data_IF_539791433175
#
_entry.id   IF_539791433175
#
_cell.length_a   1.000
_cell.length_b   1.000
_cell.length_c   1.000
_cell.angle_alpha   90.00
_cell.angle_beta   90.00
_cell.angle_gamma   90.00
#
_symmetry.space_group_name_H-M   'P 1'
#
loop_
_entity.id
_entity.type
_entity.pdbx_description
1 polymer ?
#
# COMPACT_ATOMS: atom_id res chain seq x y z
N UNK A 1 1.96 22.15 -12.02
CA UNK A 1 2.81 22.43 -12.26
C UNK A 1 3.32 20.70 -12.37
N UNK A 2 4.26 20.74 -13.36
CA UNK A 2 4.71 19.27 -13.75
C UNK A 2 6.16 18.93 -12.91
N UNK A 3 6.48 17.88 -12.08
CA UNK A 3 7.65 17.98 -11.63
C UNK A 3 8.87 17.74 -12.06
N UNK A 4 8.81 17.47 -13.52
CA UNK A 4 9.55 16.37 -14.44
C UNK A 4 10.33 17.74 -15.19
N UNK A 5 9.60 18.73 -15.28
CA UNK A 5 10.23 20.57 -16.09
C UNK A 5 11.25 21.25 -15.02
N UNK A 6 11.16 21.10 -14.40
CA UNK A 6 12.06 21.75 -13.31
C UNK A 6 13.33 20.86 -12.64
N UNK A 7 14.62 21.62 -12.34
CA UNK A 7 15.23 20.91 -11.25
C UNK A 7 14.68 20.57 -9.79
N UNK A 8 15.22 19.89 -8.91
CA UNK A 8 15.12 20.01 -7.63
C UNK A 8 15.47 21.52 -7.06
N UNK A 9 16.27 22.05 -7.09
CA UNK A 9 16.63 23.10 -6.88
C UNK A 9 15.70 24.12 -7.13
N UNK A 10 15.06 24.31 -8.42
CA UNK A 10 13.76 24.84 -8.53
C UNK A 10 12.51 24.80 -7.98
N UNK A 11 12.37 23.60 -7.31
CA UNK A 11 11.26 23.11 -6.86
C UNK A 11 11.60 23.93 -5.66
N UNK A 12 12.59 24.00 -5.15
CA UNK A 12 12.71 24.09 -3.77
C UNK A 12 12.78 25.45 -3.64
N UNK A 13 13.32 26.59 -4.22
CA UNK A 13 13.26 27.79 -4.64
C UNK A 13 11.78 28.54 -4.92
N UNK A 14 11.12 27.90 -5.57
CA UNK A 14 9.59 28.24 -5.99
C UNK A 14 10.07 28.84 -7.31
N UNK A 15 11.05 29.11 -7.91
CA UNK A 15 11.26 29.91 -9.10
C UNK A 15 12.10 28.99 -10.29
N UNK A 16 11.97 29.53 -11.44
CA UNK A 16 13.59 28.84 -12.13
C UNK A 16 13.74 30.18 -13.08
N UNK A 17 15.08 30.12 -13.41
CA UNK A 17 15.71 31.20 -14.15
C UNK A 17 15.73 30.97 -15.49
N UNK A 18 15.17 31.82 -16.22
CA UNK A 18 15.69 31.64 -17.90
C UNK A 18 15.88 33.18 -18.26
N UNK A 19 17.29 32.92 -18.58
CA UNK A 19 18.28 34.20 -19.12
C UNK A 19 18.03 35.15 -17.67
N UNK A 20 17.31 36.26 -17.85
CA UNK A 20 17.57 37.25 -16.97
C UNK A 20 15.67 37.35 -16.53
N UNK A 21 15.24 36.37 -16.67
CA UNK A 21 13.36 36.72 -16.63
C UNK A 21 13.90 35.03 -14.70
N UNK A 22 12.84 35.64 -13.89
CA UNK A 22 12.56 34.78 -13.08
C UNK A 22 11.51 34.62 -12.91
N UNK A 23 10.93 33.61 -13.18
CA UNK A 23 9.51 33.05 -13.65
C UNK A 23 9.10 32.32 -12.12
N UNK A 24 7.45 32.56 -11.64
CA UNK A 24 7.12 31.66 -10.87
C UNK A 24 6.96 30.37 -11.10
N UNK A 25 6.96 29.29 -10.22
CA UNK A 25 6.44 27.92 -10.71
C UNK A 25 5.24 27.71 -10.06
N UNK A 26 4.20 28.25 -9.50
CA UNK A 26 3.20 28.23 -9.42
C UNK A 26 1.80 29.24 -9.98
N UNK A 27 2.00 30.27 -10.03
CA UNK A 27 1.34 31.12 -11.32
C UNK A 27 2.30 31.40 -12.86
N UNK A 28 1.66 32.57 -13.21
CA UNK A 28 1.88 33.54 -14.36
C UNK A 28 3.06 34.43 -14.09
N UNK A 29 3.28 34.97 -13.27
CA UNK A 29 4.07 35.85 -12.89
C UNK A 29 5.45 35.85 -13.00
N UNK A 30 6.04 36.92 -13.57
CA UNK A 30 7.75 36.92 -13.95
C UNK A 30 8.65 38.18 -13.52
N UNK A 31 9.48 38.26 -13.25
CA UNK A 31 10.15 38.98 -12.29
C UNK A 31 11.97 39.66 -12.84
N UNK A 32 12.28 40.55 -13.41
CA UNK A 32 13.76 40.59 -13.51
C UNK A 32 14.20 40.62 -12.81
N UNK A 33 14.26 40.87 -11.18
CA UNK A 33 15.32 40.80 -9.67
C UNK A 33 15.10 39.63 -9.10
N UNK A 34 15.48 38.94 -8.74
CA UNK A 34 15.15 38.06 -7.32
C UNK A 34 14.60 38.22 -5.86
N UNK A 35 15.03 39.33 -5.96
CA UNK A 35 14.11 40.43 -4.78
C UNK A 35 12.72 39.88 -4.81
N UNK A 36 12.09 40.30 -6.31
CA UNK A 36 10.65 40.72 -5.88
C UNK A 36 10.19 39.65 -6.81
N UNK A 37 10.61 38.51 -6.99
CA UNK A 37 10.01 36.92 -6.85
C UNK A 37 10.12 35.99 -5.89
N UNK A 38 11.25 36.48 -4.53
CA UNK A 38 11.01 36.13 -3.18
C UNK A 38 10.03 37.05 -2.52
N UNK A 39 9.61 38.14 -2.56
CA UNK A 39 8.63 38.75 -2.05
C UNK A 39 7.14 38.05 -2.43
N UNK A 40 7.40 38.03 -3.58
CA UNK A 40 5.36 37.73 -4.75
C UNK A 40 5.43 36.19 -4.15
N UNK A 41 6.90 34.95 -3.54
CA UNK A 41 6.64 33.90 -3.00
C UNK A 41 6.12 34.35 -1.53
N UNK A 42 6.56 35.44 -0.93
CA UNK A 42 6.43 35.68 0.29
C UNK A 42 4.94 35.74 0.83
N UNK A 43 4.30 36.69 -0.29
CA UNK A 43 2.73 37.27 -0.05
C UNK A 43 2.09 36.74 -0.88
N UNK A 44 2.00 36.22 -1.90
CA UNK A 44 0.96 35.32 -2.81
C UNK A 44 0.70 33.51 -2.59
N UNK A 45 1.83 32.96 -2.12
CA UNK A 45 1.95 31.65 -2.06
C UNK A 45 2.42 31.75 -0.60
N UNK A 46 2.66 32.19 0.63
CA UNK A 46 2.84 32.08 1.99
C UNK A 46 4.15 31.58 1.83
N UNK A 47 5.22 31.79 1.26
CA UNK A 47 6.93 31.20 0.71
C UNK A 47 6.51 30.48 -0.39
N UNK A 48 8.15 29.64 -0.42
CA UNK A 48 8.43 28.41 -1.74
C UNK A 48 8.12 27.19 -0.88
N UNK A 49 8.42 26.81 0.12
CA UNK A 49 7.86 25.82 1.54
C UNK A 49 6.78 25.85 1.09
N UNK A 50 5.67 26.69 1.53
CA UNK A 50 4.37 26.18 1.73
C UNK A 50 3.53 25.98 0.39
N UNK A 51 4.01 26.59 -0.81
CA UNK A 51 3.76 26.62 -2.22
C UNK A 51 4.20 25.04 -2.49
N UNK A 52 5.30 24.72 -2.33
CA UNK A 52 5.52 23.57 -2.36
C UNK A 52 4.61 22.13 -2.05
N UNK A 53 4.50 22.26 -0.70
CA UNK A 53 3.80 21.13 -0.06
C UNK A 53 2.47 21.40 -0.31
N UNK A 54 1.62 22.40 -0.68
CA UNK A 54 0.38 22.81 -0.69
C UNK A 54 -0.38 22.33 -2.33
N UNK A 55 0.82 22.13 -3.36
CA UNK A 55 0.72 22.12 -4.71
C UNK A 55 -0.49 20.97 -4.82
N UNK A 56 -1.36 21.27 -5.17
CA UNK A 56 -2.63 20.61 -5.74
C UNK A 56 -2.05 19.88 -6.97
N UNK A 57 -1.74 18.54 -7.04
CA UNK A 57 -1.19 18.13 -8.03
C UNK A 57 -1.63 16.69 -7.51
N UNK A 58 -1.76 15.53 -8.97
CA UNK A 58 -1.56 14.34 -9.10
C UNK A 58 -0.57 13.78 -8.25
N UNK A 59 0.66 14.25 -8.07
CA UNK A 59 1.63 13.42 -7.57
C UNK A 59 2.06 13.92 -5.89
N UNK A 60 1.56 14.94 -5.40
CA UNK A 60 0.99 15.54 -3.84
C UNK A 60 0.50 14.83 -3.46
N UNK A 61 0.68 13.37 -2.72
CA UNK A 61 0.40 12.74 -1.47
C UNK A 61 0.40 12.89 0.16
N UNK A 62 0.86 13.88 0.11
CA UNK A 62 1.08 14.67 1.61
C UNK A 62 -0.74 14.93 2.14
N UNK A 63 -0.79 14.35 3.15
CA UNK A 63 -2.11 14.80 4.32
C UNK A 63 -1.29 16.23 4.96
N UNK A 64 -2.71 16.51 4.90
CA UNK A 64 -2.82 18.23 6.40
C UNK A 64 -1.88 18.03 7.17
N UNK A 65 -1.69 16.80 7.67
CA UNK A 65 -1.04 16.72 9.13
C UNK A 65 0.65 16.73 8.69
N UNK A 66 1.00 15.82 7.78
CA UNK A 66 2.22 15.84 7.18
C UNK A 66 3.02 17.14 6.73
N UNK A 67 2.05 18.00 5.92
CA UNK A 67 2.22 19.26 5.57
C UNK A 67 3.02 20.20 6.77
N UNK A 68 1.95 19.94 7.45
CA UNK A 68 1.97 20.58 8.94
C UNK A 68 3.74 20.59 9.53
N UNK A 69 3.35 19.14 9.99
CA UNK A 69 4.81 18.70 10.30
C UNK A 69 6.23 19.46 9.48
N UNK A 70 6.16 19.02 8.43
CA UNK A 70 7.31 19.32 7.01
C UNK A 70 7.26 21.23 7.43
N UNK A 71 6.28 21.70 7.34
CA UNK A 71 6.82 23.15 7.73
C UNK A 71 7.51 23.55 9.48
N UNK A 72 6.65 22.68 10.00
CA UNK A 72 7.21 23.14 11.33
C UNK A 72 8.66 22.33 11.42
N UNK A 73 9.05 21.61 11.11
CA UNK A 73 10.39 21.09 10.82
C UNK A 73 11.84 22.16 10.31
N UNK A 74 11.25 22.70 9.37
CA UNK A 74 12.18 24.08 8.82
C UNK A 74 12.36 24.83 9.69
N UNK A 75 11.99 24.67 10.92
CA UNK A 75 12.09 26.50 11.73
C UNK A 75 12.94 25.58 12.77
N UNK A 76 14.02 26.78 13.41
CA UNK A 76 15.00 26.59 13.93
C UNK A 76 14.59 25.93 15.37
N UNK A 77 13.61 25.61 15.71
CA UNK A 77 13.11 25.18 17.41
C UNK A 77 13.69 23.41 17.45
N UNK A 78 13.83 23.11 18.92
CA UNK A 78 14.03 21.67 19.24
C UNK A 78 12.96 20.36 19.61
N UNK A 79 13.35 19.65 18.97
CA UNK A 79 12.19 18.41 18.95
C UNK A 79 11.15 18.23 20.14
N UNK A 80 11.49 18.85 21.56
CA UNK A 80 11.05 19.00 22.64
C UNK A 80 9.82 20.05 22.12
N UNK A 81 10.10 21.25 21.62
CA UNK A 81 9.16 21.90 21.50
C UNK A 81 7.96 21.93 20.36
N UNK A 82 8.39 21.37 19.47
CA UNK A 82 7.82 20.84 18.43
C UNK A 82 6.59 19.84 18.62
N UNK A 83 7.07 19.20 19.65
CA UNK A 83 6.38 18.32 20.32
C UNK A 83 5.39 18.98 21.35
N UNK A 84 5.30 19.59 22.10
CA UNK A 84 4.28 20.39 22.83
C UNK A 84 3.51 21.37 21.73
N UNK A 85 4.00 22.21 20.23
CA UNK A 85 2.61 22.55 19.80
C UNK A 85 2.15 21.65 19.21
N UNK A 86 2.27 20.91 18.51
CA UNK A 86 1.98 19.89 18.40
C UNK A 86 1.14 18.68 18.88
N UNK A 87 1.15 19.04 20.15
CA UNK A 87 0.76 18.23 21.07
C UNK A 87 0.70 16.37 21.20
N UNK A 88 1.75 16.04 20.79
CA UNK A 88 2.73 14.67 20.55
C UNK A 88 3.70 14.50 21.09
N UNK A 89 4.67 13.51 21.15
CA UNK A 89 5.61 12.88 21.87
C UNK A 89 7.09 13.13 21.48
N UNK A 90 7.74 13.95 22.20
CA UNK A 90 8.93 13.83 21.66
C UNK A 90 9.73 12.74 20.50
N UNK A 91 9.39 11.84 21.03
CA UNK A 91 9.38 10.23 20.40
C UNK A 91 8.28 10.11 19.16
N UNK A 92 7.80 10.77 19.10
CA UNK A 92 6.72 10.88 17.97
C UNK A 92 7.70 11.80 16.68
N UNK A 93 8.24 12.58 17.28
CA UNK A 93 8.50 13.88 16.06
C UNK A 93 9.78 13.40 15.85
N UNK A 94 10.57 12.53 15.90
CA UNK A 94 11.98 12.20 15.89
C UNK A 94 11.77 10.92 14.79
N UNK A 95 10.25 9.87 15.17
CA UNK A 95 10.16 8.79 14.04
C UNK A 95 9.89 9.73 12.69
N UNK A 96 8.66 10.48 12.95
CA UNK A 96 8.60 11.33 11.58
C UNK A 96 9.34 11.87 10.90
N UNK A 97 10.21 12.40 11.48
CA UNK A 97 11.90 13.01 11.08
C UNK A 97 12.30 11.73 10.02
N UNK A 98 12.56 10.63 10.83
CA UNK A 98 13.10 9.41 10.28
C UNK A 98 12.49 8.56 8.97
N UNK A 99 11.31 8.71 9.52
CA UNK A 99 10.26 8.25 8.54
C UNK A 99 10.02 9.40 6.72
N UNK A 100 10.38 10.11 6.90
CA UNK A 100 10.47 11.66 6.18
C UNK A 100 11.87 11.39 5.28
N UNK A 101 13.20 11.11 6.14
CA UNK A 101 14.41 10.50 5.63
C UNK A 101 14.14 9.46 4.80
N UNK A 102 13.92 8.43 5.48
CA UNK A 102 13.82 7.03 4.40
C UNK A 102 12.96 6.99 3.48
N UNK A 103 11.65 7.98 3.26
CA UNK A 103 11.21 8.15 2.00
C UNK A 103 11.68 8.52 1.10
N UNK A 104 12.54 9.81 1.44
CA UNK A 104 13.93 10.56 0.55
C UNK A 104 14.53 9.91 -0.19
N UNK A 105 15.24 8.60 0.47
CA UNK A 105 16.22 7.73 0.24
C UNK A 105 15.54 6.56 -0.73
N UNK A 106 14.16 6.25 -0.48
CA UNK A 106 13.06 5.14 -1.24
C UNK A 106 12.79 5.93 -3.00
N UNK A 107 12.39 7.15 -2.48
CA UNK A 107 12.34 7.90 -3.64
C UNK A 107 13.31 7.99 -5.08
N UNK A 108 14.59 8.27 -4.12
CA UNK A 108 15.51 8.22 -4.71
C UNK A 108 16.04 6.91 -5.54
N UNK A 109 15.95 5.91 -4.87
CA UNK A 109 16.10 4.58 -5.35
C UNK A 109 15.33 4.38 -6.41
N UNK A 110 13.95 4.80 -6.32
CA UNK A 110 13.32 4.30 -7.54
C UNK A 110 13.17 5.67 -8.56
N UNK A 111 13.77 6.15 -8.98
CA UNK A 111 13.99 7.01 -9.71
C UNK A 111 15.22 6.66 -10.72
N UNK A 112 16.06 6.06 -9.74
CA UNK A 112 17.28 5.45 -10.10
C UNK A 112 16.98 3.75 -10.67
N UNK A 113 16.14 3.14 -10.03
CA UNK A 113 15.38 1.68 -10.75
C UNK A 113 14.84 2.62 -12.16
N UNK A 114 14.05 3.32 -12.21
CA UNK A 114 12.87 3.80 -13.27
C UNK A 114 13.92 4.17 -14.21
N UNK A 115 15.50 4.98 -14.38
CA UNK A 115 16.25 5.48 -15.25
C UNK A 115 16.88 4.41 -15.56
N UNK A 116 17.39 3.34 -14.84
CA UNK A 116 18.00 1.72 -15.14
C UNK A 116 17.78 1.15 -16.17
N UNK A 117 16.02 1.29 -15.92
CA UNK A 117 15.66 0.32 -17.14
C UNK A 117 14.65 1.13 -18.43
N UNK A 118 14.67 2.30 -18.04
CA UNK A 118 13.94 2.73 -19.10
C UNK A 118 14.75 3.72 -19.95
N UNK A 119 16.11 4.28 -19.21
CA UNK A 119 17.11 5.49 -19.36
C UNK A 119 16.88 6.37 -18.71
N UNK A 120 17.63 7.36 -18.84
CA UNK A 120 18.33 8.33 -18.68
C UNK A 120 16.47 9.46 -20.04
N UNK A 121 16.02 10.06 -19.07
CA UNK A 121 15.09 11.16 -20.41
C UNK A 121 15.90 12.09 -21.52
N UNK A 122 17.84 12.01 -21.67
CA UNK A 122 18.23 12.80 -21.69
C UNK A 122 18.22 11.32 -23.53
N UNK A 123 18.03 10.19 -23.54
CA UNK A 123 18.58 9.52 -24.75
C UNK A 123 17.42 8.76 -25.09
N UNK A 124 16.24 9.18 -24.78
CA UNK A 124 14.84 8.27 -24.98
C UNK A 124 14.62 8.73 -26.43
N UNK A 125 14.53 8.12 -27.35
CA UNK A 125 14.33 8.03 -28.55
C UNK A 125 12.59 7.93 -28.38
N UNK A 126 11.80 8.54 -28.08
CA UNK A 126 10.19 8.87 -28.11
C UNK A 126 9.83 7.73 -28.94
N UNK A 127 9.64 6.47 -28.40
CA UNK A 127 8.92 5.52 -28.89
C UNK A 127 7.51 6.38 -29.26
N UNK A 128 7.21 5.94 -30.48
CA UNK A 128 6.13 7.27 -31.61
C UNK A 128 4.69 6.71 -30.48
N UNK A 129 4.54 7.97 -29.99
CA UNK A 129 2.61 8.25 -29.44
C UNK A 129 1.84 7.78 -30.43
N UNK A 130 0.92 6.70 -30.22
CA UNK A 130 0.08 7.05 -31.15
C UNK A 130 -0.85 8.22 -31.25
N UNK A 131 -1.05 8.87 -32.44
CA UNK A 131 -1.50 10.06 -32.50
C UNK A 131 -3.22 10.27 -31.34
N UNK A 132 -2.32 10.93 -30.54
CA UNK A 132 -3.87 11.60 -30.04
C UNK A 132 -4.49 12.07 -30.46
N UNK A 133 -5.63 11.72 -30.87
CA UNK A 133 -6.56 12.63 -31.32
C UNK A 133 -7.13 13.80 -30.33
N UNK A 134 -6.63 14.60 -31.00
CA UNK A 134 -7.37 16.21 -29.98
C UNK A 134 -8.92 16.07 -30.60
N UNK A 135 -9.83 15.72 -29.73
CA UNK A 135 -11.22 15.34 -29.13
C UNK A 135 -11.09 15.27 -27.73
N UNK A 136 -11.75 16.55 -27.59
CA UNK A 136 -12.61 17.40 -26.19
C UNK A 136 -12.39 16.60 -25.04
N UNK A 137 -12.20 17.47 -24.16
CA UNK A 137 -11.78 16.92 -22.77
C UNK A 137 -12.72 16.41 -21.80
N UNK A 138 -13.75 16.45 -22.79
CA UNK A 138 -15.47 15.48 -22.68
C UNK A 138 -14.70 13.96 -21.81
N UNK A 139 -14.09 13.31 -22.96
CA UNK A 139 -13.47 12.09 -22.97
C UNK A 139 -12.90 12.06 -22.04
N UNK A 140 -11.77 12.58 -21.59
CA UNK A 140 -10.72 12.32 -20.74
C UNK A 140 -11.59 12.11 -19.39
N UNK A 141 -12.64 12.91 -18.79
CA UNK A 141 -13.02 13.18 -17.56
C UNK A 141 -14.16 11.83 -17.28
N UNK A 142 -14.79 11.55 -18.83
CA UNK A 142 -15.47 10.19 -18.66
C UNK A 142 -14.67 9.25 -18.62
N UNK A 143 -13.35 8.73 -19.04
CA UNK A 143 -12.55 7.70 -18.90
C UNK A 143 -12.21 7.88 -17.33
N UNK A 144 -11.68 8.77 -16.54
CA UNK A 144 -11.15 9.03 -15.03
C UNK A 144 -12.63 8.63 -14.43
N UNK A 145 -14.17 9.16 -14.71
CA UNK A 145 -14.81 8.70 -13.93
C UNK A 145 -15.35 7.52 -14.10
N UNK A 146 -15.58 6.99 -15.16
CA UNK A 146 -15.58 5.76 -15.95
C UNK A 146 -14.23 4.39 -14.84
N UNK A 147 -13.50 5.08 -15.17
CA UNK A 147 -12.08 4.37 -14.08
C UNK A 147 -12.34 4.23 -12.35
N UNK A 148 -12.89 5.15 -11.90
CA UNK A 148 -13.33 4.76 -10.70
C UNK A 148 -15.16 4.91 -10.48
N UNK A 149 -15.49 4.84 -11.18
CA UNK A 149 -16.97 4.22 -11.04
C UNK A 149 -17.26 2.27 -11.76
N UNK A 150 -15.98 2.03 -12.76
CA UNK A 150 -15.48 0.96 -12.76
C UNK A 150 -14.98 0.28 -11.36
N UNK A 151 -13.58 0.92 -11.16
CA UNK A 151 -13.05 0.55 -9.49
C UNK A 151 -14.11 0.27 -8.30
N UNK A 152 -15.12 1.16 -8.37
CA UNK A 152 -16.28 1.21 -7.27
C UNK A 152 -17.47 -0.17 -7.71
N UNK A 153 -17.92 -0.30 -9.38
CA UNK A 153 -18.40 -1.22 -9.61
C UNK A 153 -17.50 -3.06 -9.80
N UNK A 154 -16.27 -2.94 -9.44
CA UNK A 154 -15.40 -4.20 -9.78
C UNK A 154 -15.75 -4.10 -7.55
N UNK A 155 -15.56 -3.36 -6.97
CA UNK A 155 -15.18 -3.49 -5.87
C UNK A 155 -16.81 -3.61 -5.48
N UNK A 156 -18.03 -3.20 -5.82
CA UNK A 156 -19.17 -3.63 -5.57
C UNK A 156 -19.42 -5.02 -5.94
N UNK A 157 -18.98 -5.56 -7.37
CA UNK A 157 -19.71 -6.64 -7.51
C UNK A 157 -18.23 -7.47 -6.60
N UNK A 158 -16.91 -7.21 -6.17
CA UNK A 158 -16.51 -8.21 -5.03
C UNK A 158 -17.08 -8.22 -3.85
N UNK A 159 -18.02 -7.30 -3.40
CA UNK A 159 -18.64 -7.16 -2.20
C UNK A 159 -20.19 -8.01 -2.70
N UNK A 160 -20.87 -7.43 -3.69
CA UNK A 160 -22.34 -8.42 -4.36
C UNK A 160 -21.88 -9.88 -4.53
N UNK A 161 -20.45 -10.40 -4.85
CA UNK A 161 -20.12 -11.88 -4.79
C UNK A 161 -20.16 -12.45 -3.70
N UNK A 162 -21.65 -13.58 -3.79
CA UNK A 162 -21.28 -14.60 -3.15
C UNK A 162 -19.89 -15.31 -2.45
N UNK A 163 -19.35 -15.12 -0.76
CA UNK A 163 -17.73 -15.39 -0.50
C UNK A 163 -18.93 -16.75 -0.24
N UNK A 164 -17.93 -17.87 0.08
CA UNK A 164 -17.93 -19.52 0.49
C UNK A 164 -17.49 -19.62 1.40
N UNK A 165 -17.65 -20.15 2.45
CA UNK A 165 -17.01 -20.56 3.71
C UNK A 165 -17.29 -22.04 3.77
N UNK A 166 -16.15 -22.66 4.24
CA UNK A 166 -15.84 -23.68 4.05
C UNK A 166 -14.99 -24.50 4.87
N UNK A 167 -14.59 -25.88 4.72
CA UNK A 167 -13.72 -27.20 5.98
C UNK A 167 -12.66 -27.18 4.34
N UNK A 168 -11.02 -27.02 4.49
CA UNK A 168 -10.09 -27.05 3.83
C UNK A 168 -9.33 -28.38 4.73
N UNK A 169 -8.52 -28.96 3.93
CA UNK A 169 -7.41 -29.84 4.48
C UNK A 169 -6.22 -29.69 3.41
N UNK A 170 -5.42 -29.41 4.28
CA UNK A 170 -3.66 -29.97 4.33
C UNK A 170 -3.49 -31.13 3.81
N UNK A 171 -2.71 -31.77 3.08
CA UNK A 171 -2.47 -32.89 2.97
C UNK A 171 -0.36 -33.40 3.24
N UNK A 172 0.28 -33.73 3.80
CA UNK A 172 1.66 -33.89 3.71
C UNK A 172 1.71 -34.87 2.41
N UNK A 173 2.20 -35.08 1.38
CA UNK A 173 2.29 -36.03 0.54
C UNK A 173 3.19 -37.20 0.63
N UNK A 174 3.90 -36.82 2.28
CA UNK A 174 5.40 -37.98 1.55
C UNK A 174 5.06 -38.26 3.27
N UNK A 175 4.25 -37.84 3.88
CA UNK A 175 3.88 -38.90 5.78
C UNK A 175 1.96 -38.98 5.69
N UNK A 176 1.34 -38.61 5.02
CA UNK A 176 0.09 -38.71 4.01
C UNK A 176 -0.78 -37.70 5.60
N UNK A 177 0.21 -37.35 6.68
CA UNK A 177 -0.61 -36.55 7.91
C UNK A 177 -1.32 -35.07 7.05
N UNK A 178 -2.75 -35.44 7.63
CA UNK A 178 -3.38 -33.48 7.04
C UNK A 178 -3.47 -33.12 8.36
N UNK A 179 -4.11 -31.99 7.83
CA UNK A 179 -4.49 -30.78 8.49
C UNK A 179 -5.67 -30.13 8.18
N UNK A 180 -7.07 -29.94 8.87
CA UNK A 180 -7.74 -29.54 8.76
C UNK A 180 -8.30 -28.51 9.50
N UNK A 181 -9.08 -27.18 8.57
CA UNK A 181 -9.79 -26.32 8.99
C UNK A 181 -11.02 -25.26 9.04
N UNK A 182 -12.02 -24.64 9.71
CA UNK A 182 -13.01 -24.33 8.89
C UNK A 182 -12.51 -22.82 8.82
N UNK A 183 -12.96 -21.83 7.76
CA UNK A 183 -12.15 -20.99 7.06
C UNK A 183 -13.59 -20.46 6.57
N UNK A 184 -13.63 -18.74 7.00
CA UNK A 184 -14.46 -18.04 6.17
C UNK A 184 -14.69 -17.57 4.87
N UNK A 185 -13.52 -18.11 4.45
CA UNK A 185 -13.11 -18.17 2.99
C UNK A 185 -12.59 -18.77 2.29
N UNK A 186 -13.15 -19.74 2.10
CA UNK A 186 -12.81 -20.79 0.55
C UNK A 186 -11.44 -19.96 -0.55
N UNK A 187 -11.72 -18.87 -1.04
CA UNK A 187 -11.01 -18.17 -2.18
C UNK A 187 -9.71 -17.97 -1.63
N UNK A 188 -8.78 -18.79 -2.46
CA UNK A 188 -7.29 -17.68 -2.12
C UNK A 188 -6.57 -18.47 -1.03
N UNK A 189 -7.05 -20.03 -0.65
CA UNK A 189 -6.78 -19.96 0.78
C UNK A 189 -5.25 -21.07 0.96
N UNK A 190 -4.92 -21.53 -0.21
CA UNK A 190 -3.37 -22.11 -0.61
C UNK A 190 -2.58 -20.85 -0.06
N UNK A 191 -2.51 -19.73 -1.23
CA UNK A 191 -1.47 -18.69 -1.08
C UNK A 191 -1.57 -18.12 0.76
N UNK A 192 -3.06 -18.24 1.60
CA UNK A 192 -2.49 -17.50 2.89
C UNK A 192 -1.86 -18.30 3.87
N UNK A 193 -2.13 -19.88 3.08
CA UNK A 193 -1.46 -20.82 4.66
C UNK A 193 0.26 -21.35 3.84
N UNK A 194 0.35 -21.06 2.64
CA UNK A 194 1.53 -20.52 2.25
C UNK A 194 2.75 -19.59 2.68
N UNK A 195 2.04 -18.11 2.55
CA UNK A 195 2.82 -17.12 3.14
C UNK A 195 2.76 -17.39 4.66
N UNK A 196 1.89 -17.58 5.41
CA UNK A 196 2.12 -17.88 6.66
C UNK A 196 2.46 -18.87 7.23
N UNK A 197 2.95 -19.60 6.79
CA UNK A 197 4.39 -21.14 6.70
C UNK A 197 5.69 -20.57 6.66
N UNK A 198 5.40 -19.89 5.22
CA UNK A 198 6.89 -19.81 5.05
C UNK A 198 7.57 -18.51 6.14
N UNK A 199 6.62 -17.54 7.03
CA UNK A 199 6.70 -16.40 7.38
C UNK A 199 6.69 -17.57 8.81
N UNK A 200 6.64 -18.22 8.93
CA UNK A 200 6.79 -19.10 10.84
C UNK A 200 5.39 -18.86 11.55
N UNK A 201 4.75 -18.76 11.09
CA UNK A 201 3.17 -17.90 11.63
C UNK A 201 2.67 -19.58 12.77
N UNK A 202 3.07 -20.23 12.73
CA UNK A 202 2.77 -21.47 13.19
C UNK A 202 3.35 -22.33 14.54
N UNK A 203 4.31 -21.17 14.80
CA UNK A 203 5.44 -21.52 15.96
C UNK A 203 4.79 -22.40 16.77
N UNK A 204 5.92 -23.54 17.28
CA UNK A 204 5.39 -24.86 17.66
C UNK A 204 4.40 -25.49 17.49
N UNK A 205 4.10 -25.21 16.26
CA UNK A 205 3.15 -26.61 15.24
C UNK A 205 3.93 -27.41 14.83
N UNK A 206 3.27 -28.56 15.00
CA UNK A 206 3.90 -30.05 14.17
C UNK A 206 3.25 -29.35 12.57
N UNK A 207 2.60 -29.18 12.18
CA UNK A 207 2.42 -28.60 10.96
C UNK A 207 3.84 -27.47 10.32
N UNK A 208 4.35 -26.11 11.42
CA UNK A 208 5.41 -25.72 10.75
C UNK A 208 6.42 -26.54 10.76
N UNK A 209 6.43 -27.44 11.83
CA UNK A 209 7.86 -27.96 11.65
C UNK A 209 8.16 -29.12 10.55
N UNK A 210 6.78 -29.65 9.97
CA UNK A 210 6.97 -30.53 8.76
C UNK A 210 7.14 -29.22 7.45
N UNK A 211 6.48 -28.40 7.27
CA UNK A 211 6.92 -27.46 6.41
C UNK A 211 7.86 -26.80 6.19
N UNK A 212 8.70 -27.00 7.48
CA UNK A 212 9.92 -26.14 7.83
C UNK A 212 10.90 -27.57 6.93
N UNK A 213 10.94 -29.06 7.29
CA UNK A 213 11.33 -30.27 6.71
C UNK A 213 11.10 -30.46 5.27
N UNK A 214 9.99 -30.49 5.15
CA UNK A 214 9.19 -31.24 3.64
C UNK A 214 9.57 -30.05 2.41
N UNK A 215 9.38 -28.81 3.05
CA UNK A 215 9.35 -27.88 2.41
C UNK A 215 7.47 -27.81 1.17
N UNK A 216 7.31 -26.68 0.58
CA UNK A 216 5.73 -26.28 -0.32
C UNK A 216 5.53 -27.38 -1.14
N UNK A 217 6.28 -27.56 -1.84
CA UNK A 217 5.66 -28.59 -2.98
C UNK A 217 5.28 -30.42 -2.07
N UNK A 218 5.68 -30.30 -0.89
CA UNK A 218 5.30 -31.56 -0.21
C UNK A 218 3.64 -31.20 -0.13
N UNK A 219 3.23 -30.20 0.24
CA UNK A 219 2.04 -30.11 0.67
C UNK A 219 0.85 -30.08 -0.90
N UNK A 220 -0.46 -30.57 -0.35
CA UNK A 220 -1.73 -30.11 -1.00
C UNK A 220 -2.46 -29.97 -0.19
N UNK A 221 -3.32 -28.74 -1.01
CA UNK A 221 -4.39 -27.81 -0.12
C UNK A 221 -5.72 -28.09 -0.98
N UNK A 222 -6.85 -28.96 -0.34
CA UNK A 222 -8.38 -29.17 -0.94
C UNK A 222 -9.21 -28.44 -0.29
N UNK A 223 -10.21 -28.07 -0.96
CA UNK A 223 -11.73 -28.31 -0.01
C UNK A 223 -12.75 -29.21 0.09
N UNK A 224 -12.71 -29.68 1.26
CA UNK A 224 -13.39 -30.83 1.22
C UNK A 224 -15.07 -30.30 1.58
N UNK A 225 -15.20 -28.71 2.31
CA UNK A 225 -16.70 -28.45 1.56
C UNK A 225 -16.93 -27.17 1.73
N UNK A 226 -18.44 -26.41 0.87
CA UNK A 226 -18.59 -25.21 1.09
C UNK A 226 -20.05 -24.76 0.72
N UNK A 227 -19.98 -23.88 1.55
CA UNK A 227 -21.30 -23.29 1.25
C UNK A 227 -21.35 -21.92 1.14
N UNK A 228 -22.29 -20.98 0.58
CA UNK A 228 -22.14 -19.67 0.11
C UNK A 228 -22.78 -19.11 1.48
N UNK A 229 -21.77 -17.60 1.85
CA UNK A 229 -22.19 -16.81 3.49
C UNK A 229 -23.29 -16.15 3.58
N UNK A 230 -24.10 -15.79 2.27
CA UNK A 230 -25.13 -14.87 2.20
C UNK A 230 -26.21 -14.76 3.18
N UNK A 231 -26.64 -16.80 3.32
CA UNK A 231 -27.73 -16.84 4.40
C UNK A 231 -27.11 -17.43 5.61
N UNK A 232 -25.94 -17.01 6.34
CA UNK A 232 -25.46 -17.44 7.42
C UNK A 232 -25.31 -16.38 8.91
N UNK A 233 -26.38 -16.46 9.44
CA UNK A 233 -26.80 -15.59 10.46
C UNK A 233 -25.34 -14.84 11.51
N UNK A 234 -24.70 -16.34 11.72
CA UNK A 234 -23.88 -16.65 12.93
C UNK A 234 -22.97 -17.32 12.17
N UNK A 235 -21.97 -16.78 11.26
CA UNK A 235 -20.59 -17.48 10.76
C UNK A 235 -19.59 -17.97 11.74
N UNK A 236 -19.72 -17.09 12.44
CA UNK A 236 -18.27 -17.93 13.55
C UNK A 236 -18.69 -18.33 14.74
N UNK A 237 -20.16 -18.87 14.49
CA UNK A 237 -20.79 -20.07 15.18
C UNK A 237 -20.50 -21.14 14.51
N UNK A 238 -21.28 -21.26 13.34
CA UNK A 238 -21.20 -21.95 11.95
C UNK A 238 -19.68 -23.03 11.63
N UNK A 239 -18.49 -21.96 11.88
CA UNK A 239 -17.15 -22.32 11.72
C UNK A 239 -16.67 -23.00 13.22
N UNK A 240 -17.22 -22.69 14.32
CA UNK A 240 -16.72 -23.46 15.23
C UNK A 240 -17.30 -24.95 15.23
N UNK A 241 -18.42 -25.02 14.67
CA UNK A 241 -19.43 -26.23 14.78
C UNK A 241 -18.74 -27.43 14.03
N UNK A 242 -18.45 -26.73 12.55
CA UNK A 242 -18.35 -27.13 11.48
C UNK A 242 -16.90 -28.10 11.54
N UNK A 243 -15.74 -26.90 12.24
CA UNK A 243 -14.14 -27.76 12.65
C UNK A 243 -14.37 -28.62 13.32
N UNK A 244 -15.76 -28.65 14.49
CA UNK A 244 -15.64 -29.58 15.02
C UNK A 244 -16.41 -30.64 14.54
N UNK A 245 -17.26 -30.30 13.97
CA UNK A 245 -17.41 -31.98 13.22
C UNK A 245 -16.81 -32.69 12.45
N UNK A 246 -15.73 -31.97 11.47
CA UNK A 246 -14.91 -32.36 10.32
C UNK A 246 -13.95 -33.10 11.13
N UNK A 247 -13.43 -32.66 12.57
CA UNK A 247 -12.09 -32.75 13.55
C UNK A 247 -13.02 -34.45 14.16
N UNK A 248 -13.68 -34.35 14.51
CA UNK A 248 -14.66 -35.88 14.99
C UNK A 248 -14.63 -37.01 13.97
N UNK A 249 -14.95 -36.42 13.01
CA UNK A 249 -15.17 -37.31 11.39
C UNK A 249 -13.83 -37.73 11.18
N UNK A 250 -13.09 -37.00 10.29
CA UNK A 250 -11.58 -37.50 10.13
C UNK A 250 -10.40 -37.88 11.11
N UNK A 251 -10.63 -36.92 12.30
CA UNK A 251 -9.61 -37.26 13.24
C UNK A 251 -8.16 -37.18 13.14
N UNK A 252 -8.05 -36.17 12.36
CA UNK A 252 -6.75 -35.25 11.50
C UNK A 252 -5.43 -35.08 13.33
N UNK A 253 -5.48 -36.66 13.87
CA UNK A 253 -4.70 -35.87 15.53
C UNK A 253 -2.96 -37.07 15.50
N UNK A 254 -2.17 -36.77 15.90
CA UNK A 254 -0.95 -37.37 16.14
C UNK A 254 -0.31 -37.98 14.80
N UNK A 255 -0.46 -39.28 14.62
CA UNK A 255 0.29 -40.06 13.62
C UNK A 255 -0.47 -39.76 12.05
N UNK A 256 -1.89 -39.46 12.43
CA UNK A 256 -2.93 -38.88 11.34
C UNK A 256 -2.66 -37.99 11.19
N UNK A 257 -2.66 -36.53 11.34
CA UNK A 257 -2.71 -35.69 11.37
C UNK A 257 -1.99 -34.39 12.56
N UNK A 258 -1.95 -33.20 11.88
CA UNK A 258 -1.68 -32.00 12.51
C UNK A 258 -1.90 -31.12 13.33
N UNK A 259 -3.37 -31.49 13.78
CA UNK A 259 -4.70 -31.05 14.49
C UNK A 259 -4.59 -31.24 16.04
N UNK A 260 -4.64 -30.49 16.93
CA UNK A 260 -4.76 -30.69 18.26
C UNK A 260 -6.36 -31.44 18.58
N UNK A 261 -6.58 -31.95 19.51
CA UNK A 261 -8.11 -32.92 19.66
C UNK A 261 -8.61 -31.43 20.71
N UNK A 262 -9.72 -31.47 20.22
CA UNK A 262 -10.41 -30.51 20.76
C UNK A 262 -10.29 -30.74 22.20
N UNK A 263 -10.25 -29.53 23.14
CA UNK A 263 -10.55 -29.72 24.70
C UNK A 263 -11.56 -30.12 24.94
N UNK A 264 -11.92 -31.09 25.91
CA UNK A 264 -13.59 -31.24 25.98
C UNK A 264 -13.49 -30.47 27.21
N UNK A 265 -13.75 -29.17 27.41
CA UNK A 265 -14.51 -28.10 28.77
C UNK A 265 -15.85 -29.00 29.40
N UNK A 266 -14.67 -29.70 30.51
CA UNK A 266 -15.88 -29.95 31.96
C UNK A 266 -16.54 -28.52 32.55
#
# INVERSE_FOLDING_TARGET
>A
MNPTDFTIDELVQGYRQIRKIYSCNYCSATFFKQEQINNHLAEQHNGALSALLSVPEKYNTLTQNQQQLLTVFKQPIKDSNIAKQLQVSPSTIRHQKFTFREKAKQAQLYLAQYQAVFGSDQDAELLPVPPTTAATGELFNMEKKMKKEDRKAIIQSYKLQSTYYGVIQLTNQINHKIYIEAVPNTKNRWDYYKMNLNNHAYRDSDLQHAWDQYGETAFNLEVLWQEKTDDVENLRLELKNLKKEWLTKLQPFGERGYNKPLRENN
#
